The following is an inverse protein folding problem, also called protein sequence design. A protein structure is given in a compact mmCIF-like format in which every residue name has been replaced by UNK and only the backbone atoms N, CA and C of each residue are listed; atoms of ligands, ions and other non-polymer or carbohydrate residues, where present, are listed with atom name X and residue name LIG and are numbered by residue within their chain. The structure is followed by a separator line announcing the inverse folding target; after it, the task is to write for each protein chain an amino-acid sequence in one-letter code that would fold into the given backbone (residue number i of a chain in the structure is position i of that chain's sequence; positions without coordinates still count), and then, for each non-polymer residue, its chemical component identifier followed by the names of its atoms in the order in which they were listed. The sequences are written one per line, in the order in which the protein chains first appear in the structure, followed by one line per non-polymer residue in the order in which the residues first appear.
data_IF_727705391300
#
_entry.id   IF_727705391300
#
_cell.length_a   1.000
_cell.length_b   1.000
_cell.length_c   1.000
_cell.angle_alpha   90.00
_cell.angle_beta   90.00
_cell.angle_gamma   90.00
#
_symmetry.space_group_name_H-M   'P 1'
#
loop_
_entity.id
_entity.type
_entity.pdbx_description
1 polymer ?
#
# COMPACT_ATOMS: atom_id res chain seq x y z
N UNK A 1 -8.19 0.51 -17.33
CA UNK A 1 -7.51 -0.28 -16.20
C UNK A 1 -7.97 -0.53 -15.32
N UNK A 2 -7.45 -2.04 -14.85
CA UNK A 2 -7.49 -2.64 -14.06
C UNK A 2 -7.57 -2.21 -12.42
N UNK A 3 -7.94 -1.69 -11.17
CA UNK A 3 -7.86 -1.50 -10.49
C UNK A 3 -6.76 -1.90 -9.28
N UNK A 4 -5.72 -1.75 -8.73
CA UNK A 4 -4.88 -1.91 -7.81
C UNK A 4 -5.52 -2.39 -6.89
N UNK A 5 -5.11 -3.58 -6.75
CA UNK A 5 -5.07 -4.69 -5.49
C UNK A 5 -4.76 -4.49 -3.76
N UNK A 6 -5.24 -4.57 -2.74
CA UNK A 6 -4.47 -4.79 -1.88
C UNK A 6 -3.72 -6.01 -1.92
N UNK A 7 -2.68 -6.31 -1.50
CA UNK A 7 -1.96 -6.79 -1.07
C UNK A 7 -2.31 -7.64 0.27
N UNK A 8 -3.01 -7.25 1.20
CA UNK A 8 -3.71 -8.32 2.22
C UNK A 8 -5.09 -8.90 2.32
N UNK A 9 -5.91 -7.85 1.15
CA UNK A 9 -7.21 -8.71 1.00
C UNK A 9 -7.53 -8.68 0.03
N UNK A 10 -6.67 -8.94 -1.12
CA UNK A 10 -7.15 -8.65 -2.97
C UNK A 10 -8.13 -8.06 -2.96
N UNK A 11 -8.52 -7.56 -2.11
CA UNK A 11 -9.79 -6.56 -2.72
C UNK A 11 -9.17 -5.44 -3.86
N UNK A 12 -9.75 -5.23 -4.86
CA UNK A 12 -9.49 -4.10 -5.77
C UNK A 12 -10.01 -2.45 -5.09
N UNK A 13 -9.19 -1.59 -5.20
CA UNK A 13 -9.33 -0.07 -4.75
C UNK A 13 -9.27 0.60 -5.74
N UNK A 14 -10.37 2.16 -5.51
CA UNK A 14 -9.45 3.27 -6.26
C UNK A 14 -8.45 3.92 -5.48
N UNK A 15 -8.35 3.72 -4.27
CA UNK A 15 -7.19 4.50 -3.83
C UNK A 15 -6.21 3.22 -2.46
N UNK A 16 -5.23 3.21 -2.33
CA UNK A 16 -4.50 2.39 -1.40
C UNK A 16 -3.49 3.18 -0.98
N UNK A 17 -2.69 2.63 -0.02
CA UNK A 17 -1.57 3.26 0.51
C UNK A 17 -0.76 2.70 0.37
N UNK A 18 0.62 3.18 0.20
CA UNK A 18 2.43 2.36 -0.55
C UNK A 18 2.96 2.45 1.18
N UNK A 19 3.08 1.46 1.28
CA UNK A 19 3.85 0.74 2.94
C UNK A 19 4.84 -0.14 3.20
N UNK A 20 5.50 -0.15 3.66
CA UNK A 20 6.61 -1.47 4.39
C UNK A 20 5.92 -1.72 5.61
N UNK A 21 5.52 -3.13 6.08
CA UNK A 21 4.60 -3.67 7.29
C UNK A 21 5.58 -4.91 8.18
N UNK A 22 6.44 -5.05 7.33
CA UNK A 22 7.35 -5.87 7.99
C UNK A 22 9.09 -5.68 7.51
N UNK A 23 10.06 -6.60 8.21
CA UNK A 23 11.28 -6.49 8.17
C UNK A 23 11.83 -7.15 6.42
N UNK A 24 10.80 -7.30 5.32
CA UNK A 24 11.48 -7.99 4.50
C UNK A 24 11.79 -6.26 3.46
N UNK A 25 10.90 -5.14 4.46
CA UNK A 25 11.20 -3.74 3.55
C UNK A 25 10.35 -3.59 2.20
N UNK A 26 9.61 -4.52 1.78
CA UNK A 26 8.65 -4.76 0.38
C UNK A 26 7.79 -3.68 0.60
N UNK A 27 7.57 -2.70 -0.18
CA UNK A 27 6.44 -2.25 -0.59
C UNK A 27 5.44 -2.47 -0.92
N UNK A 28 4.74 -2.35 0.12
CA UNK A 28 3.27 -3.15 -0.36
C UNK A 28 1.63 -2.16 -0.74
N UNK A 29 0.87 -2.11 -1.37
CA UNK A 29 -0.31 -1.62 -1.18
C UNK A 29 -1.50 -1.92 -0.18
N UNK A 30 -1.72 -1.13 0.39
CA UNK A 30 -2.82 -1.45 1.40
C UNK A 30 -3.76 -0.59 1.52
N UNK A 31 -5.09 -1.05 1.69
CA UNK A 31 -6.58 0.01 1.29
C UNK A 31 -6.45 0.63 3.01
N UNK A 32 -7.03 1.81 2.83
CA UNK A 32 -7.12 2.92 3.77
C UNK A 32 -7.99 2.46 4.81
N UNK A 33 -9.18 1.29 4.55
CA UNK A 33 -9.85 0.88 5.88
C UNK A 33 -9.30 -0.19 6.93
N UNK A 34 -9.43 -1.16 7.16
CA UNK A 34 -9.27 -2.59 7.85
C UNK A 34 -7.81 -3.01 7.85
N UNK A 35 -7.55 -3.10 6.79
CA UNK A 35 -5.79 -3.34 6.44
C UNK A 35 -5.05 -2.22 6.66
N UNK A 36 -5.21 -1.29 6.38
CA UNK A 36 -4.11 -0.34 6.84
C UNK A 36 -4.12 0.19 8.01
N UNK A 37 -5.60 0.22 8.94
CA UNK A 37 -5.37 -0.24 10.44
C UNK A 37 -4.49 -1.22 11.41
N UNK A 38 -4.83 -1.98 10.53
CA UNK A 38 -4.32 -3.39 11.13
C UNK A 38 -2.61 -3.44 11.30
N UNK A 39 -1.85 -2.43 9.61
CA UNK A 39 -0.43 -2.83 10.35
C UNK A 39 0.03 -1.44 10.84
N UNK A 40 -0.66 -0.13 10.79
CA UNK A 40 -0.03 0.97 10.85
C UNK A 40 -1.03 1.60 12.69
N UNK A 41 -1.83 1.13 12.98
CA UNK A 41 -2.57 1.37 13.89
C UNK A 41 -3.96 2.27 13.24
N UNK A 42 -4.06 2.77 12.12
CA UNK A 42 -4.61 4.08 11.63
C UNK A 42 -3.72 5.00 11.81
N UNK A 43 -2.63 4.96 11.64
CA UNK A 43 -2.08 6.19 12.72
C UNK A 43 -0.80 6.30 11.10
N UNK A 44 -0.70 7.55 10.55
CA UNK A 44 0.85 7.59 9.28
C UNK A 44 2.21 7.49 10.17
N UNK A 45 2.63 6.94 9.53
CA UNK A 45 4.09 6.15 10.06
C UNK A 45 3.74 5.61 11.43
N UNK A 46 3.14 5.24 12.24
CA UNK A 46 2.75 4.53 13.25
C UNK A 46 3.22 5.62 14.16
N UNK A 47 3.22 6.51 14.28
CA UNK A 47 3.38 7.78 15.50
C UNK A 47 3.39 7.40 16.95
N UNK A 48 3.85 7.54 17.74
CA UNK A 48 3.53 6.78 18.71
C UNK A 48 2.89 5.56 19.06
N UNK A 49 3.31 4.49 17.89
CA UNK A 49 2.96 3.70 17.71
C UNK A 49 3.83 2.54 17.34
N UNK A 50 5.06 2.94 17.29
CA UNK A 50 6.12 2.74 16.76
C UNK A 50 6.56 0.75 17.29
N UNK A 51 6.56 1.15 18.43
CA UNK A 51 6.78 -0.14 18.99
C UNK A 51 6.53 -1.41 18.85
N UNK A 52 5.20 -0.79 18.97
CA UNK A 52 4.13 -2.20 18.08
C UNK A 52 4.07 -2.31 16.53
N UNK A 53 4.50 -1.69 15.72
CA UNK A 53 4.51 -1.14 14.30
C UNK A 53 6.02 -0.32 13.75
N UNK A 54 7.09 -1.47 14.31
CA UNK A 54 8.42 -1.40 14.30
C UNK A 54 9.09 -1.20 12.64
N UNK A 55 8.70 -1.77 12.26
CA UNK A 55 8.87 -2.39 10.75
C UNK A 55 7.80 -0.81 9.80
N UNK A 56 6.85 -0.71 10.40
CA UNK A 56 5.79 0.40 9.36
C UNK A 56 6.37 1.32 8.68
N UNK A 57 6.58 1.78 7.53
CA UNK A 57 6.81 2.64 6.72
C UNK A 57 5.79 3.86 6.09
N UNK A 58 5.41 4.69 6.02
CA UNK A 58 4.36 5.44 5.05
C UNK A 58 5.15 5.71 3.81
N UNK A 59 4.64 5.30 2.64
CA UNK A 59 5.11 5.52 1.45
C UNK A 59 4.36 6.46 0.37
N UNK A 60 2.87 7.30 0.93
CA UNK A 60 2.29 7.95 0.12
C UNK A 60 1.22 7.38 -0.64
N UNK A 61 -0.01 8.23 -0.87
CA UNK A 61 -0.98 7.51 -1.32
C UNK A 61 -1.26 7.22 -2.42
N UNK A 62 -1.40 5.89 -3.39
CA UNK A 62 -1.74 6.13 -4.73
C UNK A 62 -3.08 5.56 -5.16
N UNK A 63 -3.75 6.83 -5.75
CA UNK A 63 -4.68 6.47 -6.91
C UNK A 63 -4.69 5.69 -8.14
N UNK A 64 -5.86 5.41 -8.68
CA UNK A 64 -6.04 4.58 -10.05
C UNK A 64 -5.21 5.45 -10.65
N UNK A 65 -5.25 7.24 -10.69
CA UNK A 65 -5.18 7.99 -11.73
C UNK A 65 -3.43 8.59 -11.30
N UNK A 66 -2.44 8.13 -10.55
CA UNK A 66 -1.41 8.35 -10.29
C UNK A 66 -0.37 6.73 -11.09
N UNK A 67 -1.02 6.41 -11.39
CA UNK A 67 -0.38 4.93 -11.49
C UNK A 67 0.16 5.15 -13.64
N UNK A 68 -0.29 6.29 -14.08
CA UNK A 68 -0.49 6.36 -15.34
C UNK A 68 0.83 6.97 -15.65
N UNK A 69 2.03 5.88 -15.17
CA UNK A 69 3.59 6.64 -15.87
C UNK A 69 4.20 5.17 -14.87
N UNK A 70 4.05 3.71 -15.43
CA UNK A 70 5.11 2.99 -16.18
C UNK A 70 4.19 1.70 -16.69
N UNK A 71 3.64 1.96 -17.57
CA UNK A 71 2.82 0.54 -19.03
C UNK A 71 4.05 -0.18 -19.07
N UNK A 72 5.11 -1.28 -18.44
CA UNK A 72 5.58 -2.60 -18.88
C UNK A 72 4.24 -2.48 -20.15
N UNK A 73 4.50 -2.67 -21.31
CA UNK A 73 4.20 -3.08 -22.57
C UNK A 73 4.78 -4.08 -22.77
N UNK A 74 4.67 -5.60 -22.43
CA UNK A 74 5.09 -6.23 -23.07
C UNK A 74 4.32 -6.19 -24.81
N UNK A 75 4.79 -5.76 -25.65
CA UNK A 75 3.99 -5.78 -27.20
C UNK A 75 3.59 -7.25 -27.50
N UNK A 76 2.32 -7.69 -27.20
CA UNK A 76 2.15 -9.18 -28.18
C UNK A 76 3.03 -9.18 -29.60
N UNK A 77 3.81 -9.98 -29.55
CA UNK A 77 4.30 -10.58 -30.88
C UNK A 77 5.99 -11.38 -30.94
#
# INVERSE_FOLDING_TARGET
MAPKECTLCHTPRGVLIRCQIDESGKWNFVCTGKCWQSVSGGVEDAKGLEGRYPHYRYGGMSTQDADASITYLPTDM
#
